data_IF_144738563451
#
_entry.id   IF_144738563451
#
_cell.length_a   1.000
_cell.length_b   1.000
_cell.length_c   1.000
_cell.angle_alpha   90.00
_cell.angle_beta   90.00
_cell.angle_gamma   90.00
#
_symmetry.space_group_name_H-M   'P 1'
#
loop_
_entity.id
_entity.type
_entity.pdbx_description
1 polymer ?
#
# COMPACT_ATOMS: atom_id res chain seq x y z
N UNK A 1 -19.82 -21.79 45.06
CA UNK A 1 -19.21 -22.42 43.88
C UNK A 1 -19.55 -21.35 42.88
N UNK A 2 -18.55 -20.99 42.63
CA UNK A 2 -18.61 -19.66 41.13
C UNK A 2 -18.13 -19.57 40.00
N UNK A 3 -18.93 -20.17 38.75
CA UNK A 3 -18.30 -20.63 37.54
C UNK A 3 -17.31 -19.75 36.69
N UNK A 4 -16.62 -20.46 36.15
CA UNK A 4 -15.60 -19.96 35.34
C UNK A 4 -16.63 -18.96 34.22
N UNK A 5 -16.32 -17.79 34.36
CA UNK A 5 -16.75 -17.24 32.45
C UNK A 5 -15.83 -17.18 31.95
N UNK A 6 -16.17 -18.38 30.74
CA UNK A 6 -15.55 -18.41 29.27
C UNK A 6 -16.04 -17.15 28.82
N UNK A 7 -14.93 -16.46 28.04
CA UNK A 7 -15.01 -15.44 27.38
C UNK A 7 -15.66 -15.75 25.90
N UNK A 8 -16.63 -15.54 25.90
CA UNK A 8 -17.61 -16.21 24.63
C UNK A 8 -16.95 -15.28 23.07
N UNK A 9 -16.23 -16.00 22.40
CA UNK A 9 -15.92 -15.52 20.90
C UNK A 9 -17.17 -14.91 20.53
N UNK A 10 -16.51 -13.21 20.28
CA UNK A 10 -17.45 -12.25 19.73
C UNK A 10 -17.17 -12.44 17.95
N UNK A 11 -18.43 -11.93 17.25
CA UNK A 11 -18.23 -12.59 15.59
C UNK A 11 -17.48 -12.20 15.06
N UNK A 12 -16.43 -10.77 15.30
CA UNK A 12 -15.58 -10.32 14.57
C UNK A 12 -14.39 -11.55 14.62
N UNK A 13 -14.39 -12.08 15.64
CA UNK A 13 -13.02 -13.47 15.59
C UNK A 13 -13.29 -14.07 14.36
N UNK A 14 -14.88 -14.61 14.91
CA UNK A 14 -14.80 -15.85 13.77
C UNK A 14 -14.61 -15.40 12.33
N UNK A 15 -15.39 -13.95 11.86
CA UNK A 15 -15.47 -13.64 10.36
C UNK A 15 -13.60 -13.72 10.26
N UNK A 16 -12.71 -13.39 11.34
CA UNK A 16 -11.37 -13.38 10.76
C UNK A 16 -10.98 -15.00 10.60
N UNK A 17 -11.05 -15.72 11.52
CA UNK A 17 -10.87 -16.89 11.23
C UNK A 17 -11.00 -17.46 9.77
N UNK A 18 -12.53 -17.55 9.53
CA UNK A 18 -13.14 -18.24 7.97
C UNK A 18 -12.26 -17.18 6.89
N UNK A 19 -11.90 -15.78 7.17
CA UNK A 19 -11.10 -15.23 6.18
C UNK A 19 -9.79 -15.85 5.71
N UNK A 20 -9.31 -15.85 6.98
CA UNK A 20 -7.74 -16.63 7.23
C UNK A 20 -7.61 -17.71 6.37
N UNK A 21 -8.88 -19.03 6.67
CA UNK A 21 -8.89 -20.09 6.40
C UNK A 21 -9.08 -20.22 4.69
N UNK A 22 -9.75 -19.33 4.63
CA UNK A 22 -10.20 -19.42 3.18
C UNK A 22 -9.03 -18.70 2.34
N UNK A 23 -8.57 -17.57 2.58
CA UNK A 23 -7.11 -17.08 1.79
C UNK A 23 -5.93 -18.30 2.16
N UNK A 24 -5.88 -18.86 2.78
CA UNK A 24 -4.70 -20.04 3.14
C UNK A 24 -5.09 -21.18 2.08
N UNK A 25 -6.24 -21.30 1.48
CA UNK A 25 -6.24 -22.54 0.79
C UNK A 25 -7.26 -22.07 -0.40
N UNK A 26 -7.26 -21.24 -0.33
CA UNK A 26 -7.60 -20.30 -2.07
C UNK A 26 -6.78 -20.32 -2.56
N UNK A 27 -6.37 -20.67 -3.85
CA UNK A 27 -5.28 -20.99 -5.06
C UNK A 27 -5.69 -19.50 -5.31
N UNK A 28 -4.68 -18.57 -5.66
CA UNK A 28 -4.47 -17.33 -5.60
C UNK A 28 -5.71 -16.74 -6.92
N UNK A 29 -5.71 -17.53 -7.67
CA UNK A 29 -6.50 -17.35 -9.26
C UNK A 29 -8.31 -17.04 -9.00
N UNK A 30 -8.56 -17.65 -8.03
CA UNK A 30 -9.99 -17.61 -7.05
C UNK A 30 -10.13 -16.13 -6.53
N UNK A 31 -9.13 -15.87 -6.18
CA UNK A 31 -8.94 -14.08 -5.65
C UNK A 31 -9.00 -13.02 -7.22
N UNK A 32 -8.33 -13.54 -8.13
CA UNK A 32 -8.96 -12.74 -9.61
C UNK A 32 -10.25 -12.82 -9.83
N UNK A 33 -10.90 -13.55 -10.13
CA UNK A 33 -11.71 -14.13 -10.68
C UNK A 33 -13.17 -13.40 -10.10
N UNK A 34 -12.92 -13.96 -8.23
CA UNK A 34 -14.15 -12.58 -7.57
C UNK A 34 -13.82 -11.07 -7.92
N UNK A 35 -12.51 -10.72 -8.51
CA UNK A 35 -13.02 -9.26 -8.71
C UNK A 35 -12.81 -9.07 -10.52
N UNK A 36 -12.84 -10.04 -11.16
CA UNK A 36 -13.98 -9.91 -12.48
C UNK A 36 -15.15 -10.00 -12.66
N UNK A 37 -16.21 -10.66 -11.29
CA UNK A 37 -16.98 -10.72 -11.07
C UNK A 37 -17.92 -9.70 -10.81
N UNK A 38 -16.92 -9.16 -9.47
CA UNK A 38 -17.36 -8.53 -8.77
C UNK A 38 -16.80 -7.07 -9.61
N UNK A 39 -17.04 -6.44 -10.88
CA UNK A 39 -16.84 -5.09 -11.21
C UNK A 39 -18.23 -4.93 -12.09
N UNK A 40 -19.26 -4.19 -12.41
CA UNK A 40 -19.97 -3.51 -13.12
C UNK A 40 -18.94 -3.45 -14.44
N UNK A 41 -18.97 -4.41 -15.39
CA UNK A 41 -18.87 -3.71 -16.70
C UNK A 41 -19.47 -2.81 -17.50
N UNK A 42 -18.75 -1.55 -17.63
CA UNK A 42 -18.78 -0.74 -18.48
C UNK A 42 -18.38 -1.17 -19.82
N UNK A 43 -18.96 -2.46 -20.72
CA UNK A 43 -18.00 -2.96 -21.42
C UNK A 43 -18.39 -1.52 -22.36
N UNK A 44 -17.02 -0.92 -23.31
CA UNK A 44 -16.63 -0.29 -24.54
C UNK A 44 -15.41 0.24 -24.07
N UNK A 45 -14.54 -0.31 -24.88
CA UNK A 45 -13.21 0.13 -25.47
C UNK A 45 -12.22 -0.61 -24.78
N UNK A 46 -11.99 -2.30 -24.65
CA UNK A 46 -10.51 -2.56 -24.67
C UNK A 46 -9.42 -2.86 -25.72
N UNK A 47 -8.76 -1.16 -25.80
CA UNK A 47 -7.88 -1.18 -26.44
C UNK A 47 -6.76 -2.17 -25.56
N UNK A 48 -6.07 -3.30 -26.20
CA UNK A 48 -5.18 -4.54 -25.78
C UNK A 48 -4.09 -3.36 -25.78
N UNK A 49 -3.44 -2.91 -24.23
CA UNK A 49 -2.00 -2.17 -24.15
C UNK A 49 -1.37 -2.97 -23.82
N UNK A 50 0.05 -2.87 -24.15
CA UNK A 50 1.09 -3.80 -23.48
C UNK A 50 1.00 -4.11 -21.53
N UNK A 51 1.80 -5.20 -21.12
CA UNK A 51 1.00 -5.54 -19.84
C UNK A 51 1.67 -4.20 -19.19
N UNK A 52 0.54 -3.69 -18.59
CA UNK A 52 0.64 -2.07 -17.55
C UNK A 52 1.93 -2.83 -16.31
N UNK A 53 3.31 -2.15 -16.03
CA UNK A 53 3.96 -2.06 -15.11
C UNK A 53 3.17 -1.80 -14.08
N UNK A 54 3.52 -3.45 -12.95
CA UNK A 54 2.84 -3.44 -11.73
C UNK A 54 2.09 -2.41 -11.09
N UNK A 55 1.43 -2.12 -11.15
CA UNK A 55 0.65 -1.07 -10.05
C UNK A 55 0.34 -1.09 -8.66
N UNK A 56 1.13 -0.68 -7.62
CA UNK A 56 1.31 -1.78 -6.48
C UNK A 56 0.07 -0.91 -5.61
N UNK A 57 -1.10 -1.35 -5.84
CA UNK A 57 -2.42 -0.98 -5.36
C UNK A 57 -2.36 -1.33 -3.75
N UNK A 58 -2.04 -1.09 -3.11
CA UNK A 58 -1.97 -0.93 -1.92
C UNK A 58 -1.56 0.89 -1.13
N UNK A 59 -2.46 1.31 -0.32
CA UNK A 59 -2.06 2.23 0.40
C UNK A 59 -0.87 2.69 0.84
N UNK A 60 0.18 1.97 1.30
CA UNK A 60 1.54 2.19 1.83
C UNK A 60 2.18 2.54 0.45
N UNK A 61 2.06 1.93 -0.30
CA UNK A 61 2.71 2.09 -2.03
C UNK A 61 2.78 3.64 -2.89
N UNK A 62 0.67 4.50 -2.61
CA UNK A 62 0.80 4.75 -2.80
C UNK A 62 1.48 6.54 -1.98
N UNK A 63 1.35 6.42 -0.88
CA UNK A 63 2.23 7.03 0.38
C UNK A 63 3.81 7.20 0.03
N UNK A 64 3.89 6.26 -0.40
CA UNK A 64 5.75 6.19 -0.68
C UNK A 64 5.82 7.17 -1.89
N UNK A 65 5.02 6.46 -2.75
CA UNK A 65 5.12 7.20 -4.02
C UNK A 65 5.03 8.62 -3.91
N UNK A 66 4.04 9.62 -3.27
CA UNK A 66 4.00 11.02 -2.94
C UNK A 66 5.59 11.47 -2.07
N UNK A 67 6.05 10.81 -1.70
CA UNK A 67 6.62 11.24 -0.80
C UNK A 67 8.18 11.08 -1.60
N UNK A 68 7.91 10.40 -2.46
CA UNK A 68 9.76 10.06 -3.76
C UNK A 68 8.94 11.07 -4.47
N UNK A 69 7.96 11.49 -4.68
CA UNK A 69 7.69 13.01 -5.53
C UNK A 69 8.59 14.16 -5.14
N UNK A 70 7.63 14.65 -3.85
CA UNK A 70 8.38 15.55 -2.84
C UNK A 70 9.99 15.51 -2.56
N UNK A 71 10.41 14.17 -2.33
CA UNK A 71 11.79 14.29 -2.62
C UNK A 71 12.59 14.83 -3.89
N UNK A 72 11.82 14.64 -5.27
CA UNK A 72 12.70 14.69 -6.32
C UNK A 72 12.29 16.79 -6.85
N UNK A 73 11.35 16.72 -5.71
CA UNK A 73 10.79 18.43 -6.13
C UNK A 73 11.91 18.96 -5.16
N UNK A 74 12.53 18.81 -4.15
CA UNK A 74 13.30 18.92 -2.85
C UNK A 74 14.60 19.21 -3.66
N UNK A 75 15.41 17.92 -4.53
CA UNK A 75 16.66 17.91 -5.06
C UNK A 75 16.47 19.13 -6.31
N UNK A 76 15.41 19.20 -6.79
CA UNK A 76 15.56 20.16 -7.76
C UNK A 76 15.85 21.63 -7.35
N UNK A 77 15.43 21.92 -6.31
CA UNK A 77 15.20 22.92 -5.20
C UNK A 77 16.93 23.25 -4.69
N UNK A 78 17.74 21.86 -4.71
CA UNK A 78 19.08 21.82 -4.32
C UNK A 78 19.03 21.24 -2.67
N UNK A 79 18.27 20.89 -2.35
CA UNK A 79 17.70 20.86 -0.77
C UNK A 79 18.45 18.81 -0.92
N UNK A 80 19.38 19.10 -0.28
CA UNK A 80 20.56 17.54 0.20
C UNK A 80 20.68 17.41 0.98
N UNK A 81 20.47 18.08 2.21
CA UNK A 81 20.85 17.52 3.80
C UNK A 81 19.72 16.67 4.57
N UNK A 82 19.42 15.95 4.93
CA UNK A 82 18.57 15.20 5.90
C UNK A 82 17.47 15.71 6.37
N UNK A 83 17.67 16.36 7.35
CA UNK A 83 17.22 17.41 7.88
C UNK A 83 16.31 18.02 6.87
N UNK A 84 16.25 19.00 6.14
CA UNK A 84 15.66 19.86 5.57
C UNK A 84 15.03 19.25 4.36
N UNK A 85 15.48 17.82 3.98
CA UNK A 85 14.64 17.22 3.43
C UNK A 85 13.71 16.63 3.98
N UNK A 86 13.33 16.01 5.23
CA UNK A 86 12.42 15.76 6.07
C UNK A 86 11.38 17.04 6.00
N UNK A 87 11.60 18.43 6.79
CA UNK A 87 10.72 19.18 6.57
C UNK A 87 10.34 19.49 5.47
N UNK A 88 11.04 19.51 4.16
CA UNK A 88 10.39 19.60 2.86
C UNK A 88 9.29 18.92 3.05
N UNK A 89 9.61 17.24 2.94
CA UNK A 89 8.43 16.19 2.58
C UNK A 89 7.82 16.58 3.88
N UNK A 90 7.40 16.85 4.93
CA UNK A 90 6.47 17.27 5.86
C UNK A 90 5.45 18.33 5.69
N UNK A 91 6.39 19.70 4.98
CA UNK A 91 5.60 20.84 5.06
C UNK A 91 4.91 20.37 3.32
N UNK A 92 5.31 19.40 2.35
CA UNK A 92 4.50 19.19 1.22
C UNK A 92 3.33 18.38 1.15
N UNK A 93 3.92 17.62 2.28
CA UNK A 93 2.46 16.36 2.30
C UNK A 93 2.26 16.01 3.88
N UNK A 94 2.22 16.38 4.57
CA UNK A 94 1.76 16.53 5.76
C UNK A 94 2.41 15.29 6.57
N UNK A 95 3.44 14.61 6.20
CA UNK A 95 3.59 13.71 6.70
C UNK A 95 4.92 13.48 6.16
N UNK A 96 5.42 12.75 7.83
CA UNK A 96 7.21 13.31 7.96
C UNK A 96 7.48 11.46 7.21
N UNK A 97 9.05 11.96 6.25
CA UNK A 97 9.30 10.94 6.18
C UNK A 97 11.05 10.66 7.04
N UNK A 98 11.33 9.58 6.96
CA UNK A 98 12.02 8.90 7.30
C UNK A 98 13.50 9.00 6.82
N UNK A 99 14.94 8.64 7.33
CA UNK A 99 15.79 8.40 6.94
C UNK A 99 16.54 7.64 6.60
N UNK A 100 15.85 6.48 6.51
CA UNK A 100 15.82 5.55 5.97
C UNK A 100 15.01 5.40 4.70
N UNK A 101 14.15 6.09 4.56
CA UNK A 101 13.10 5.85 2.87
C UNK A 101 14.38 6.67 2.43
N UNK A 102 14.60 8.33 3.14
CA UNK A 102 15.37 8.84 1.85
C UNK A 102 16.38 8.04 1.62
N UNK A 103 16.81 7.34 2.62
CA UNK A 103 18.40 6.91 1.38
C UNK A 103 17.92 5.44 1.12
N UNK A 104 16.61 5.09 0.77
CA UNK A 104 16.27 4.23 -0.17
C UNK A 104 16.23 4.62 -1.60
N UNK A 105 15.59 6.07 -1.51
CA UNK A 105 15.43 7.00 -2.36
C UNK A 105 16.29 7.36 -3.09
N UNK A 106 18.03 7.72 -2.64
CA UNK A 106 18.90 8.32 -3.20
C UNK A 106 19.81 7.03 -3.60
N UNK A 107 19.67 5.61 -3.58
CA UNK A 107 20.13 4.25 -3.72
C UNK A 107 19.13 4.42 -4.79
N UNK A 108 18.14 4.68 -5.30
CA UNK A 108 17.17 3.99 -6.82
C UNK A 108 17.52 5.57 -7.66
N UNK A 109 18.43 6.25 -7.10
CA UNK A 109 19.04 7.70 -8.35
C UNK A 109 20.47 7.20 -8.76
N UNK A 110 21.09 6.70 -8.13
CA UNK A 110 22.14 6.14 -8.48
C UNK A 110 22.54 4.48 -8.56
N UNK A 111 21.53 3.95 -9.55
CA UNK A 111 21.27 2.86 -10.20
C UNK A 111 20.77 2.79 -11.01
#
# INVERSE_FOLDING_TARGET
MSYPHTPHPTPHTLITKVRKFINSRAPDWLSQEIHLFARPKTLNNLVISPPLKTSPRTPHYRRINIVYQALDNAQSEGIVKYTDLIEYVKNETGIGCSRKLIAKWKRKQEG
#
